data_IF_001238311048
#
_entry.id   IF_001238311048
#
_cell.length_a   1.000
_cell.length_b   1.000
_cell.length_c   1.000
_cell.angle_alpha   90.00
_cell.angle_beta   90.00
_cell.angle_gamma   90.00
#
_symmetry.space_group_name_H-M   'P 1'
#
loop_
_entity.id
_entity.type
_entity.pdbx_description
1 polymer ?
#
# COMPACT_ATOMS: atom_id res chain seq x y z
N UNK A 1 28.01 -6.44 -5.59
CA UNK A 1 27.47 -5.50 -7.16
C UNK A 1 28.37 -5.66 -8.01
N UNK A 2 29.40 -6.01 -8.63
CA UNK A 2 30.11 -5.77 -9.36
C UNK A 2 29.84 -6.65 -10.37
N UNK A 3 29.51 -7.76 -9.88
CA UNK A 3 29.86 -9.21 -10.62
C UNK A 3 28.26 -9.66 -11.01
N UNK A 4 27.22 -8.67 -10.51
CA UNK A 4 25.71 -8.96 -10.72
C UNK A 4 25.39 -8.62 -12.08
N UNK A 5 25.42 -9.57 -12.82
CA UNK A 5 24.77 -9.01 -14.37
C UNK A 5 23.25 -8.73 -14.35
N UNK A 6 22.66 -8.69 -13.13
CA UNK A 6 21.58 -8.24 -13.19
C UNK A 6 20.91 -6.94 -12.55
N UNK A 7 22.36 -6.39 -12.30
CA UNK A 7 22.06 -5.11 -11.75
C UNK A 7 21.34 -3.99 -11.98
N UNK A 8 21.04 -3.65 -13.30
CA UNK A 8 20.09 -2.63 -14.24
C UNK A 8 18.98 -2.70 -13.27
N UNK A 9 18.46 -4.17 -12.81
CA UNK A 9 16.73 -4.49 -13.00
C UNK A 9 17.22 -4.01 -11.41
N UNK A 10 17.39 -3.83 -10.74
CA UNK A 10 17.98 -2.86 -9.17
C UNK A 10 17.30 -1.56 -9.19
N UNK A 11 17.27 -0.50 -10.63
CA UNK A 11 17.41 0.45 -10.85
C UNK A 11 15.98 0.82 -10.79
N UNK A 12 15.04 1.28 -9.99
CA UNK A 12 13.47 1.12 -10.18
C UNK A 12 13.57 2.73 -9.23
N UNK A 13 12.26 3.09 -9.89
CA UNK A 13 11.19 4.55 -9.17
C UNK A 13 11.08 4.49 -8.24
N UNK A 14 11.29 5.14 -6.89
CA UNK A 14 10.58 5.12 -5.84
C UNK A 14 10.07 6.60 -5.57
N UNK A 15 8.80 6.32 -5.22
CA UNK A 15 8.44 7.72 -4.13
C UNK A 15 9.29 8.37 -3.13
N UNK A 16 9.66 9.64 -3.59
CA UNK A 16 10.83 9.90 -2.84
C UNK A 16 10.03 11.18 -1.85
N UNK A 17 9.02 11.85 -1.78
CA UNK A 17 8.28 13.04 -1.24
C UNK A 17 6.74 13.20 -1.88
N UNK A 18 6.04 13.70 -1.37
CA UNK A 18 4.70 13.79 -1.96
C UNK A 18 4.92 14.29 -3.36
N UNK A 19 4.74 13.72 -4.83
CA UNK A 19 4.90 14.10 -6.09
C UNK A 19 6.19 13.85 -6.81
N UNK A 20 7.19 13.70 -5.86
CA UNK A 20 8.57 13.66 -6.45
C UNK A 20 8.97 12.17 -6.29
N UNK A 21 9.13 11.85 -7.60
CA UNK A 21 9.75 10.47 -8.02
C UNK A 21 11.32 10.84 -7.93
N UNK A 22 11.70 9.57 -7.58
CA UNK A 22 13.18 8.82 -7.76
C UNK A 22 14.06 8.08 -7.86
N UNK A 23 14.95 8.05 -8.74
CA UNK A 23 15.50 6.59 -9.14
C UNK A 23 16.85 6.05 -8.00
N UNK A 24 16.25 4.91 -7.80
CA UNK A 24 17.31 4.12 -6.70
C UNK A 24 17.85 3.42 -6.61
N UNK A 25 19.08 2.96 -6.96
CA UNK A 25 19.71 1.22 -6.72
C UNK A 25 19.12 0.70 -5.77
N UNK A 26 17.76 -0.08 -5.10
CA UNK A 26 17.48 -0.78 -4.56
C UNK A 26 17.91 -2.08 -4.56
N UNK A 27 19.07 -2.26 -3.14
CA UNK A 27 19.85 -3.67 -3.56
C UNK A 27 20.65 -3.35 -1.56
N UNK A 28 20.20 -4.58 -1.09
CA UNK A 28 21.36 -4.70 0.83
C UNK A 28 22.57 -4.07 0.49
N UNK A 29 23.20 -4.18 -0.90
CA UNK A 29 24.66 -4.13 -0.60
C UNK A 29 24.54 -2.35 -0.38
N UNK A 30 23.35 -1.55 -0.61
CA UNK A 30 23.62 0.13 -0.53
C UNK A 30 22.31 0.43 0.11
N UNK A 31 21.21 0.17 0.30
CA UNK A 31 20.21 0.14 1.04
C UNK A 31 19.95 -0.56 2.44
N UNK A 32 20.63 -0.09 3.91
CA UNK A 32 20.85 -0.15 5.21
C UNK A 32 19.13 -1.01 5.30
N UNK A 33 18.10 -0.70 5.54
CA UNK A 33 16.87 -1.21 5.48
C UNK A 33 16.06 -1.14 4.10
N UNK A 34 15.76 -2.42 3.60
CA UNK A 34 15.27 -2.71 2.21
C UNK A 34 13.68 -2.82 2.96
N UNK A 35 13.34 -3.46 3.63
CA UNK A 35 12.37 -3.94 4.10
C UNK A 35 11.24 -4.85 3.19
N UNK A 36 11.96 -6.06 2.11
CA UNK A 36 11.77 -6.36 1.45
C UNK A 36 10.50 -7.31 1.57
N UNK A 37 10.05 -7.67 3.12
CA UNK A 37 8.84 -8.11 3.32
C UNK A 37 7.71 -7.44 2.88
N UNK A 38 7.71 -6.25 3.21
CA UNK A 38 6.65 -5.29 3.10
C UNK A 38 6.32 -4.44 1.29
N UNK A 39 7.63 -4.00 1.04
CA UNK A 39 8.07 -3.09 -0.06
C UNK A 39 7.98 -4.02 -1.30
N UNK A 40 8.31 -5.91 -1.26
CA UNK A 40 7.52 -7.01 -2.21
C UNK A 40 6.17 -6.53 -2.79
N UNK A 41 5.57 -6.45 -1.81
CA UNK A 41 3.96 -6.08 -2.04
C UNK A 41 3.66 -5.07 -2.85
N UNK A 42 4.48 -4.40 -3.43
CA UNK A 42 4.45 -3.05 -4.35
C UNK A 42 5.14 -3.86 -5.89
N UNK A 43 6.12 -4.58 -6.29
CA UNK A 43 6.38 -5.33 -7.34
C UNK A 43 5.77 -6.00 -8.04
N UNK A 44 4.28 -6.52 -7.40
CA UNK A 44 2.64 -6.34 -7.70
C UNK A 44 2.10 -5.28 -8.55
N UNK A 45 1.71 -5.24 -9.27
CA UNK A 45 0.11 -4.10 -9.50
C UNK A 45 -0.84 -3.40 -8.01
N UNK A 46 -0.39 -2.88 -7.07
CA UNK A 46 -0.71 -2.67 -5.94
C UNK A 46 -1.11 -1.30 -5.22
N UNK A 47 -1.95 -1.15 -4.38
CA UNK A 47 -1.94 0.45 -3.53
C UNK A 47 -1.20 0.00 -2.73
N UNK A 48 -1.14 1.24 -1.94
CA UNK A 48 -0.49 1.05 -0.39
C UNK A 48 -0.97 2.80 0.31
N UNK A 49 -1.54 2.60 1.38
CA UNK A 49 -1.26 3.46 2.43
C UNK A 49 -0.53 4.30 3.01
N UNK A 50 0.36 5.21 3.14
CA UNK A 50 1.18 5.92 3.83
C UNK A 50 0.59 6.85 4.84
N UNK A 51 1.38 6.03 5.95
CA UNK A 51 0.76 7.06 7.57
C UNK A 51 2.12 6.80 8.38
N UNK A 52 2.20 8.06 9.10
CA UNK A 52 2.91 8.00 10.36
C UNK A 52 2.49 7.56 11.49
N UNK A 53 3.03 6.73 12.47
CA UNK A 53 2.16 6.06 13.86
C UNK A 53 2.40 7.67 14.64
N UNK A 54 3.07 8.36 14.64
CA UNK A 54 3.56 9.47 15.26
C UNK A 54 3.95 10.89 14.80
N UNK A 55 3.30 12.09 15.58
CA UNK A 55 3.49 13.37 15.26
C UNK A 55 4.37 14.28 16.44
N UNK A 56 5.20 14.76 15.39
CA UNK A 56 6.13 15.53 16.31
C UNK A 56 5.32 17.10 16.05
N UNK A 57 4.55 16.99 14.89
CA UNK A 57 4.00 18.58 14.92
C UNK A 57 2.61 18.73 14.68
N UNK A 58 1.73 20.01 15.20
CA UNK A 58 0.79 19.75 15.47
C UNK A 58 0.01 19.65 14.29
N UNK A 59 -1.16 18.54 13.65
CA UNK A 59 -2.22 18.76 12.77
C UNK A 59 -1.54 17.42 11.88
N UNK A 60 -2.89 16.37 11.29
CA UNK A 60 -2.32 15.48 10.72
C UNK A 60 -2.78 15.67 8.87
N UNK A 61 -1.19 15.53 8.84
CA UNK A 61 -0.89 15.64 7.63
C UNK A 61 -0.88 14.58 6.55
N UNK A 62 -0.02 13.43 7.32
CA UNK A 62 0.82 12.53 7.02
C UNK A 62 -0.02 11.07 6.65
N UNK A 63 -0.86 11.74 5.65
CA UNK A 63 -1.41 10.21 4.92
C UNK A 63 -1.05 10.41 3.13
N UNK A 64 -0.84 9.67 2.78
CA UNK A 64 -1.00 9.47 0.79
C UNK A 64 -0.98 8.20 0.38
N UNK A 65 -1.56 7.43 -0.74
CA UNK A 65 -1.55 6.74 -1.36
C UNK A 65 -0.80 7.09 -2.50
N UNK A 66 0.06 5.37 -2.25
CA UNK A 66 1.18 5.06 -3.39
C UNK A 66 0.87 3.90 -3.91
N UNK A 67 1.04 3.38 -5.49
CA UNK A 67 1.01 2.38 -5.94
C UNK A 67 2.95 1.96 -6.73
N UNK A 68 3.65 2.33 -5.71
CA UNK A 68 5.76 2.31 -5.84
C UNK A 68 5.63 2.40 -4.41
N UNK A 69 7.03 1.87 -4.45
CA UNK A 69 8.24 1.55 -3.51
C UNK A 69 8.27 3.00 -2.81
N UNK A 70 8.07 2.64 -1.55
CA UNK A 70 8.30 4.42 -0.88
C UNK A 70 9.54 4.56 0.11
N UNK A 71 9.84 5.74 -0.35
CA UNK A 71 10.86 6.49 0.95
C UNK A 71 10.39 5.89 2.46
N UNK A 72 11.50 6.18 3.45
CA UNK A 72 11.15 5.80 4.73
C UNK A 72 10.12 7.51 5.49
N UNK A 73 10.66 8.72 4.71
CA UNK A 73 10.24 9.48 4.83
C UNK A 73 9.42 10.40 4.07
N UNK A 74 8.52 9.72 3.28
CA UNK A 74 7.57 10.54 2.41
C UNK A 74 6.85 11.35 2.81
N UNK A 75 6.14 11.16 3.42
CA UNK A 75 4.98 11.96 4.34
C UNK A 75 5.18 13.49 5.30
N UNK A 76 6.56 12.93 6.11
CA UNK A 76 7.11 13.95 6.48
C UNK A 76 8.64 14.34 6.56
N UNK A 77 8.81 15.71 6.48
CA UNK A 77 10.17 15.78 6.90
C UNK A 77 10.61 16.04 8.05
N UNK A 78 9.88 15.26 9.50
CA UNK A 78 10.47 15.68 11.31
C UNK A 78 10.78 14.62 12.00
N UNK A 79 11.92 14.62 12.50
CA UNK A 79 12.75 13.62 13.26
C UNK A 79 11.38 12.60 13.63
N UNK A 80 11.41 11.48 14.34
CA UNK A 80 10.61 10.46 14.77
C UNK A 80 9.07 10.36 14.10
N UNK A 81 8.94 10.97 12.50
CA UNK A 81 7.25 10.66 12.34
C UNK A 81 7.51 9.85 10.93
N UNK A 82 8.70 8.96 11.10
CA UNK A 82 8.83 8.03 10.02
C UNK A 82 7.31 7.34 9.35
N UNK A 83 7.06 7.12 7.88
CA UNK A 83 6.25 6.46 7.19
C UNK A 83 6.03 4.97 7.00
N UNK A 84 4.57 4.62 7.83
CA UNK A 84 4.37 2.79 7.42
C UNK A 84 3.28 3.12 6.44
N UNK A 85 4.17 1.47 5.90
CA UNK A 85 3.50 1.48 4.65
C UNK A 85 2.27 0.56 4.62
N UNK A 86 0.66 0.56 4.32
CA UNK A 86 -0.09 0.16 4.23
C UNK A 86 -0.70 -0.24 3.34
N UNK A 87 -0.30 -1.81 2.68
CA UNK A 87 -0.43 -2.11 1.18
C UNK A 87 -1.81 -3.08 1.27
N UNK A 88 -2.87 -2.80 0.38
CA UNK A 88 -3.85 -3.28 -0.21
C UNK A 88 -4.00 -4.99 -0.01
N UNK A 89 -3.12 -5.02 -0.88
CA UNK A 89 -2.73 -6.75 -0.97
C UNK A 89 -1.44 -7.05 -0.66
N UNK A 90 -1.27 -8.31 0.14
CA UNK A 90 -0.42 -9.70 0.18
C UNK A 90 0.45 -9.88 -0.58
N UNK A 91 1.14 -9.88 -1.64
CA UNK A 91 2.36 -10.02 -3.08
C UNK A 91 2.92 -11.35 -2.63
N UNK A 92 3.08 -12.53 -3.32
CA UNK A 92 3.99 -13.52 -2.74
C UNK A 92 4.24 -14.00 -4.13
N UNK A 93 5.61 -14.14 -4.40
CA UNK A 93 6.12 -14.04 -5.42
C UNK A 93 5.94 -15.99 -5.94
N UNK A 94 5.26 -16.51 -7.28
CA UNK A 94 5.17 -17.89 -7.56
C UNK A 94 6.28 -18.21 -8.13
N UNK A 95 7.12 -19.11 -8.08
CA UNK A 95 8.22 -19.92 -8.64
C UNK A 95 7.40 -20.35 -10.01
N UNK A 96 7.86 -20.21 -11.01
CA UNK A 96 7.60 -20.52 -12.47
C UNK A 96 7.34 -22.07 -12.51
N UNK A 97 5.89 -22.03 -12.65
CA UNK A 97 5.93 -23.75 -12.15
C UNK A 97 6.62 -24.52 -13.84
N UNK A 98 7.18 -25.29 -13.96
CA UNK A 98 8.00 -25.94 -14.66
C UNK A 98 6.91 -27.12 -15.61
N UNK A 99 5.73 -26.69 -16.01
CA UNK A 99 4.98 -27.71 -16.96
C UNK A 99 5.50 -28.92 -17.54
N UNK A 100 4.97 -30.10 -17.27
CA UNK A 100 5.52 -31.19 -18.19
C UNK A 100 4.82 -31.33 -19.45
N UNK A 101 4.43 -30.41 -19.63
CA UNK A 101 3.43 -30.80 -21.30
C UNK A 101 3.97 -30.00 -22.52
N UNK A 102 4.24 -30.79 -23.25
CA UNK A 102 5.19 -30.36 -24.16
C UNK A 102 4.55 -29.12 -24.96
N UNK A 103 3.20 -28.81 -25.13
CA UNK A 103 2.20 -27.90 -25.76
C UNK A 103 1.83 -26.43 -24.86
N UNK A 104 1.87 -26.87 -23.59
CA UNK A 104 2.31 -25.86 -22.68
C UNK A 104 3.54 -25.14 -22.68
N UNK A 105 4.34 -25.49 -22.80
CA UNK A 105 5.85 -25.25 -23.36
C UNK A 105 6.07 -24.13 -24.38
N UNK A 106 5.43 -24.56 -26.13
CA UNK A 106 4.98 -23.46 -26.36
C UNK A 106 4.35 -21.77 -26.06
N UNK A 107 3.36 -22.16 -25.23
CA UNK A 107 2.62 -21.28 -24.75
C UNK A 107 3.60 -19.99 -23.92
N UNK A 108 4.93 -20.84 -23.19
CA UNK A 108 5.27 -20.18 -22.23
C UNK A 108 6.57 -18.97 -23.15
N UNK A 109 6.74 -19.71 -24.40
CA UNK A 109 8.19 -18.88 -25.24
C UNK A 109 7.41 -17.79 -25.45
N UNK A 110 6.28 -17.38 -25.60
CA UNK A 110 5.90 -15.72 -26.15
C UNK A 110 4.95 -15.73 -24.53
N UNK A 111 4.69 -16.01 -23.51
CA UNK A 111 4.65 -15.63 -22.59
C UNK A 111 6.13 -14.40 -22.28
N UNK A 112 5.62 -13.06 -21.93
CA UNK A 112 6.83 -12.30 -21.57
C UNK A 112 7.05 -13.01 -19.60
N UNK A 113 8.65 -12.21 -19.70
CA UNK A 113 8.94 -12.80 -18.46
C UNK A 113 9.11 -12.22 -17.57
N UNK A 114 8.06 -12.43 -16.97
CA UNK A 114 7.19 -11.14 -15.78
C UNK A 114 6.82 -12.86 -14.59
N UNK A 115 7.43 -12.39 -13.54
CA UNK A 115 7.05 -12.85 -12.29
C UNK A 115 5.64 -12.94 -11.58
N UNK A 116 4.84 -13.93 -11.17
CA UNK A 116 3.84 -14.31 -11.56
C UNK A 116 3.98 -13.87 -9.87
N UNK A 117 2.63 -13.01 -9.54
CA UNK A 117 2.44 -12.80 -7.56
C UNK A 117 0.75 -13.79 -7.21
N UNK A 118 1.06 -14.38 -6.38
CA UNK A 118 -0.32 -14.78 -5.78
C UNK A 118 -0.79 -13.56 -5.05
N UNK A 119 -1.82 -12.78 -5.50
CA UNK A 119 -2.71 -11.73 -4.83
C UNK A 119 -3.70 -11.79 -3.40
N UNK A 120 -3.14 -11.92 -2.40
CA UNK A 120 -4.22 -12.29 -1.21
C UNK A 120 -5.01 -10.52 -0.49
N UNK A 121 -5.80 -10.30 -0.53
CA UNK A 121 -6.41 -9.10 0.13
C UNK A 121 -5.94 -8.76 2.18
N UNK A 122 -4.88 -7.77 2.12
CA UNK A 122 -4.58 -7.76 3.69
C UNK A 122 -5.81 -6.92 4.57
N UNK A 123 -6.50 -7.57 4.19
CA UNK A 123 -7.82 -7.33 5.19
C UNK A 123 -8.04 -8.56 6.28
N UNK A 124 -8.32 -8.51 7.80
CA UNK A 124 -8.12 -9.32 8.38
C UNK A 124 -9.90 -9.75 8.27
N UNK A 125 -10.08 -11.31 8.58
CA UNK A 125 -11.66 -11.63 8.57
C UNK A 125 -12.21 -11.44 9.61
N UNK A 126 -11.82 -10.81 10.89
CA UNK A 126 -12.61 -10.32 11.77
C UNK A 126 -13.31 -8.91 11.22
N UNK A 127 -12.78 -8.07 9.94
CA UNK A 127 -13.40 -6.73 9.58
C UNK A 127 -14.43 -7.27 8.82
N UNK A 128 -14.64 -8.63 8.19
CA UNK A 128 -15.10 -9.25 7.24
C UNK A 128 -16.10 -9.63 8.10
N UNK A 129 -16.32 -9.82 8.76
CA UNK A 129 -17.43 -10.09 9.74
C UNK A 129 -18.02 -8.82 10.42
N UNK A 130 -17.43 -8.14 10.60
CA UNK A 130 -18.26 -6.54 11.21
C UNK A 130 -19.07 -6.28 10.04
N UNK A 131 -18.55 -6.09 8.91
CA UNK A 131 -18.93 -5.66 7.59
C UNK A 131 -20.62 -6.11 7.12
N UNK A 132 -20.24 -7.75 7.67
CA UNK A 132 -21.01 -8.63 7.24
C UNK A 132 -22.37 -8.31 8.18
N UNK A 133 -21.88 -8.22 9.49
CA UNK A 133 -23.30 -8.15 10.36
C UNK A 133 -24.05 -6.14 10.53
N UNK A 134 -22.96 -5.53 9.68
CA UNK A 134 -23.35 -3.99 10.00
C UNK A 134 -24.44 -3.48 8.62
N UNK A 135 -23.44 -4.52 7.61
CA UNK A 135 -23.87 -3.75 6.14
C UNK A 135 -25.07 -4.70 5.84
N UNK A 136 -25.11 -6.12 6.35
CA UNK A 136 -25.72 -7.50 5.45
C UNK A 136 -25.12 -8.29 4.21
N UNK A 137 -23.63 -7.98 3.86
CA UNK A 137 -22.42 -7.87 3.03
C UNK A 137 -21.41 -7.86 3.07
N UNK A 138 -19.90 -8.06 2.59
CA UNK A 138 -18.34 -7.53 2.95
C UNK A 138 -18.53 -6.48 1.52
N UNK A 139 -17.80 -5.38 2.12
CA UNK A 139 -17.33 -4.68 0.77
C UNK A 139 -16.39 -5.35 0.32
N UNK A 140 -16.05 -4.71 -0.88
CA UNK A 140 -15.00 -4.85 -1.57
C UNK A 140 -13.57 -4.42 -0.77
N UNK A 141 -12.22 -5.07 -0.85
CA UNK A 141 -11.05 -4.59 -0.35
C UNK A 141 -10.66 -2.75 -0.76
N UNK A 142 -10.76 -2.73 -2.09
CA UNK A 142 -10.67 -1.94 -2.76
C UNK A 142 -11.52 -0.22 -2.18
N UNK A 143 -13.27 -0.80 -2.31
CA UNK A 143 -14.26 0.10 -1.45
C UNK A 143 -13.50 0.68 0.18
N UNK A 144 -13.27 -0.46 0.78
CA UNK A 144 -12.67 0.17 2.19
C UNK A 144 -11.31 0.48 2.04
N UNK A 145 -10.62 0.61 1.45
CA UNK A 145 -9.19 1.16 1.24
C UNK A 145 -9.68 2.82 1.16
N UNK A 146 -10.25 2.90 -0.06
CA UNK A 146 -10.92 4.30 -0.23
C UNK A 146 -11.72 4.81 0.40
N UNK A 147 -12.38 4.50 1.10
CA UNK A 147 -13.19 4.39 2.82
C UNK A 147 -11.98 5.23 3.70
N UNK A 148 -11.12 4.42 3.65
CA UNK A 148 -10.07 4.59 4.97
C UNK A 148 -9.66 5.89 4.42
N UNK A 149 -8.78 6.33 3.02
CA UNK A 149 -8.66 7.45 2.61
C UNK A 149 -9.21 8.68 2.57
N UNK A 150 -10.51 8.65 2.37
CA UNK A 150 -11.70 9.46 2.53
C UNK A 150 -11.75 10.24 3.91
N UNK A 151 -11.82 9.29 4.87
CA UNK A 151 -12.04 9.54 6.56
C UNK A 151 -10.41 10.10 7.02
N UNK A 152 -9.40 9.83 6.55
CA UNK A 152 -8.36 10.44 6.50
C UNK A 152 -8.14 11.97 5.78
N UNK A 153 -8.48 12.10 5.48
CA UNK A 153 -8.56 13.37 4.60
C UNK A 153 -9.78 13.94 4.72
N UNK A 154 -10.68 14.09 5.87
CA UNK A 154 -11.73 14.45 6.62
C UNK A 154 -11.35 15.53 7.74
N UNK A 155 -11.43 16.88 7.45
CA UNK A 155 -11.00 17.79 8.87
C UNK A 155 -11.46 17.85 9.53
N UNK A 156 -13.13 17.16 9.72
CA UNK A 156 -13.74 16.69 10.95
C UNK A 156 -13.13 16.02 11.74
N UNK A 157 -12.36 14.67 11.10
CA UNK A 157 -11.91 13.24 12.02
C UNK A 157 -10.46 13.78 12.11
N UNK A 158 -9.74 14.75 11.75
CA UNK A 158 -8.39 15.22 12.17
C UNK A 158 -8.38 16.23 12.95
N UNK A 159 -9.29 17.40 13.51
CA UNK A 159 -9.73 18.02 14.26
C UNK A 159 -10.27 16.95 15.37
N UNK A 160 -11.37 16.09 15.42
CA UNK A 160 -12.00 15.39 16.53
C UNK A 160 -11.04 14.26 17.39
N UNK A 161 -9.92 13.96 16.60
CA UNK A 161 -9.02 12.88 16.50
C UNK A 161 -7.26 13.32 17.01
N UNK A 162 -7.54 14.30 16.91
CA UNK A 162 -5.99 15.34 16.82
C UNK A 162 -5.15 15.06 18.13
N UNK A 163 -4.97 14.45 19.46
CA UNK A 163 -4.49 13.80 20.30
C UNK A 163 -3.99 12.56 20.15
N UNK A 164 -5.30 11.90 19.31
CA UNK A 164 -4.90 10.32 19.40
C UNK A 164 -4.03 10.20 17.90
N UNK A 165 -3.91 10.59 17.07
CA UNK A 165 -3.42 10.77 15.79
C UNK A 165 -1.75 11.63 16.01
N UNK A 166 -1.73 11.96 17.05
CA UNK A 166 -0.56 12.57 17.39
C UNK A 166 0.37 11.54 18.19
N UNK A 167 0.05 10.28 18.35
CA UNK A 167 0.24 9.41 19.81
C UNK A 167 0.44 7.88 18.89
N UNK A 168 -0.18 7.70 18.22
CA UNK A 168 -0.52 6.39 17.34
C UNK A 168 -1.18 6.26 16.22
N UNK A 169 -0.93 5.02 15.65
CA UNK A 169 -1.79 4.91 14.09
C UNK A 169 -2.95 5.03 14.03
N UNK A 170 -3.85 5.77 13.20
CA UNK A 170 -4.79 6.53 13.18
C UNK A 170 -6.23 5.08 12.95
N UNK A 171 -6.90 5.35 14.20
CA UNK A 171 -8.39 4.53 13.98
C UNK A 171 -9.08 5.32 13.60
N UNK A 172 -9.59 4.41 12.22
CA UNK A 172 -10.85 4.81 11.26
C UNK A 172 -12.16 4.21 11.81
N UNK A 173 -12.85 4.75 12.51
CA UNK A 173 -14.77 4.78 12.68
C UNK A 173 -15.43 4.41 11.63
N UNK A 174 -16.24 3.01 11.27
CA UNK A 174 -16.56 3.07 9.93
C UNK A 174 -17.89 3.48 10.68
N UNK A 175 -18.65 3.93 9.54
CA UNK A 175 -20.32 4.50 9.33
C UNK A 175 -21.72 3.31 9.81
N UNK A 176 -22.51 3.41 10.34
CA UNK A 176 -23.48 2.07 10.43
C UNK A 176 -24.24 2.43 8.55
N UNK A 177 -24.44 3.63 8.18
CA UNK A 177 -24.88 3.97 6.89
C UNK A 177 -24.11 3.36 5.92
N UNK A 178 -24.75 2.17 5.18
CA UNK A 178 -23.72 1.73 4.02
C UNK A 178 -23.75 2.36 2.60
N UNK A 179 -25.02 3.35 2.48
CA UNK A 179 -25.15 4.21 1.84
C UNK A 179 -23.72 5.29 1.70
N UNK A 180 -23.65 5.64 2.77
CA UNK A 180 -22.60 6.81 3.16
C UNK A 180 -21.35 6.55 2.92
N UNK A 181 -21.24 4.93 3.43
CA UNK A 181 -19.90 4.57 3.27
C UNK A 181 -19.47 4.02 2.08
N UNK A 182 -20.51 4.11 1.15
CA UNK A 182 -19.95 3.49 -0.15
C UNK A 182 -20.08 5.35 -1.20
N UNK A 183 -20.38 6.02 -0.70
CA UNK A 183 -20.17 7.79 -1.49
C UNK A 183 -19.13 7.48 -0.71
N UNK A 184 -18.75 7.67 0.64
CA UNK A 184 -17.42 8.21 0.46
C UNK A 184 -15.84 7.53 -0.34
N UNK A 185 -16.50 6.22 -0.30
CA UNK A 185 -15.66 5.50 -1.13
C UNK A 185 -15.29 6.10 -2.17
N UNK A 186 -16.47 6.38 -3.52
CA UNK A 186 -16.23 6.49 -4.00
C UNK A 186 -16.02 8.08 -4.46
N UNK A 187 -16.03 8.91 -3.74
CA UNK A 187 -15.39 10.38 -3.71
C UNK A 187 -13.97 10.11 -3.58
N UNK A 188 -13.47 8.87 -3.10
CA UNK A 188 -11.60 9.15 -2.51
C UNK A 188 -11.18 8.49 -4.05
N UNK A 189 -11.81 7.83 -4.48
CA UNK A 189 -11.55 7.13 -5.99
C UNK A 189 -11.66 7.80 -6.54
N UNK A 190 -12.27 8.93 -7.20
CA UNK A 190 -11.90 10.06 -7.95
C UNK A 190 -11.18 10.72 -7.70
N UNK A 191 -10.49 10.85 -6.77
CA UNK A 191 -9.17 11.96 -6.03
C UNK A 191 -8.35 10.96 -5.93
N UNK A 192 -7.71 9.74 -6.46
CA UNK A 192 -6.70 9.16 -6.45
C UNK A 192 -6.54 8.95 -8.44
N UNK A 193 -7.38 8.80 -9.04
CA UNK A 193 -7.86 8.93 -10.51
C UNK A 193 -7.07 9.85 -10.99
#
# INVERSE_FOLDING_TARGET
VMEDDEWEQKIIPIIYRPFDRRWIFYSEHVVDRLRKEIMQNMECENLALLASKQQAVKGFHHALVTTQISESCVVSNKTKEGNYHFSLHLCKPKPKQKSKSSHSHLMMLFEPDVEYYDSKPNLTGVLADIFHKTYGKTPEPKEVFYYIDAVLYSNTYRTKYAEFLKIDFPRVPFTKDYNLFKKWAVMAKSLLN
#
